data_IF_285811878269
#
_entry.id   IF_285811878269
#
_cell.length_a   1.000
_cell.length_b   1.000
_cell.length_c   1.000
_cell.angle_alpha   90.00
_cell.angle_beta   90.00
_cell.angle_gamma   90.00
#
_symmetry.space_group_name_H-M   'P 1'
#
loop_
_entity.id
_entity.type
_entity.pdbx_description
1 polymer ?
#
# COMPACT_ATOMS: atom_id res chain seq x y z
N UNK A 1 3.93 0.11 -9.70
CA UNK A 1 5.43 0.96 -9.77
C UNK A 1 6.84 0.69 -9.57
N UNK A 2 7.46 -0.70 -10.45
CA UNK A 2 8.66 -1.25 -10.41
C UNK A 2 9.54 -0.41 -10.91
N UNK A 3 9.72 0.19 -11.72
CA UNK A 3 10.60 1.17 -11.69
C UNK A 3 10.85 1.76 -11.27
N UNK A 4 12.12 2.13 -11.15
CA UNK A 4 12.69 3.44 -9.87
C UNK A 4 12.92 4.70 -10.79
N UNK A 5 12.36 5.83 -10.08
CA UNK A 5 12.16 6.89 -10.63
C UNK A 5 11.01 7.61 -11.47
N UNK A 6 10.02 6.27 -11.33
CA UNK A 6 8.87 6.61 -12.22
C UNK A 6 7.31 6.66 -11.13
N UNK A 7 7.04 7.91 -11.45
CA UNK A 7 5.87 8.48 -10.69
C UNK A 7 4.89 7.83 -10.81
N UNK A 8 3.73 7.70 -9.82
CA UNK A 8 2.44 7.29 -10.42
C UNK A 8 1.61 7.85 -11.39
N UNK A 9 1.65 9.29 -11.11
CA UNK A 9 1.32 10.07 -12.25
C UNK A 9 1.61 10.05 -14.25
N UNK A 10 2.58 9.48 -14.24
CA UNK A 10 3.81 8.91 -15.15
C UNK A 10 3.30 8.03 -15.61
N UNK A 11 3.57 6.68 -14.80
CA UNK A 11 2.74 5.50 -14.85
C UNK A 11 1.10 5.47 -15.51
N UNK A 12 0.48 6.35 -14.79
CA UNK A 12 -0.93 7.01 -15.28
C UNK A 12 -1.12 7.08 -16.50
N UNK A 13 -0.34 8.01 -17.13
CA UNK A 13 -0.13 8.89 -18.30
C UNK A 13 -0.02 7.77 -19.37
N UNK A 14 1.19 7.18 -19.21
CA UNK A 14 1.33 5.80 -19.91
C UNK A 14 0.38 4.54 -19.91
N UNK A 15 -0.12 4.30 -18.95
CA UNK A 15 -1.21 3.20 -19.08
C UNK A 15 -2.20 3.34 -19.97
N UNK A 16 -2.88 4.90 -19.78
CA UNK A 16 -3.99 5.77 -20.55
C UNK A 16 -3.49 5.31 -21.89
N UNK A 17 -2.04 5.82 -22.18
CA UNK A 17 -1.92 5.92 -23.80
C UNK A 17 -1.99 4.27 -24.48
N UNK A 18 -1.56 3.46 -23.61
CA UNK A 18 -1.59 2.18 -24.09
C UNK A 18 -3.03 1.35 -24.03
N UNK A 19 -3.55 1.60 -22.78
CA UNK A 19 -4.84 0.92 -22.69
C UNK A 19 -6.38 1.77 -23.16
N UNK A 20 -5.94 2.94 -23.54
CA UNK A 20 -6.78 3.80 -23.88
C UNK A 20 -7.58 4.61 -22.80
N UNK A 21 -8.71 5.56 -22.95
CA UNK A 21 -9.44 5.96 -21.57
C UNK A 21 -9.71 5.71 -20.76
N UNK A 22 -10.41 3.78 -20.95
CA UNK A 22 -11.05 3.40 -19.81
C UNK A 22 -10.54 2.82 -18.83
N UNK A 23 -8.87 2.90 -18.95
CA UNK A 23 -7.97 2.83 -17.66
C UNK A 23 -8.03 4.12 -17.43
N UNK A 24 -9.25 4.21 -15.88
CA UNK A 24 -9.82 5.29 -15.13
C UNK A 24 -9.11 5.02 -13.26
N UNK A 25 -9.20 5.99 -12.64
CA UNK A 25 -8.93 5.89 -11.30
C UNK A 25 -8.93 5.25 -10.63
N UNK A 26 -10.23 4.23 -10.82
CA UNK A 26 -10.97 3.16 -10.76
C UNK A 26 -10.65 1.78 -10.75
N UNK A 27 -9.15 1.93 -11.76
CA UNK A 27 -8.82 0.36 -12.18
C UNK A 27 -8.08 -0.33 -11.03
N UNK A 28 -8.72 -1.50 -10.89
CA UNK A 28 -8.01 -1.97 -9.56
C UNK A 28 -6.40 -2.45 -9.62
N UNK A 29 -6.12 -2.41 -10.80
CA UNK A 29 -4.59 -2.80 -10.78
C UNK A 29 -3.60 -1.45 -10.53
N UNK A 30 -4.11 -0.08 -10.65
CA UNK A 30 -4.13 1.24 -10.59
C UNK A 30 -4.43 1.54 -8.88
N UNK A 31 -4.96 0.53 -8.40
CA UNK A 31 -4.92 0.89 -6.49
C UNK A 31 -4.15 0.14 -6.28
N UNK A 32 -4.08 -0.98 -6.37
CA UNK A 32 -2.86 -2.00 -5.85
C UNK A 32 -1.52 -1.51 -6.18
N UNK A 33 -1.20 -1.04 -7.18
CA UNK A 33 0.21 -0.71 -7.73
C UNK A 33 0.52 0.86 -6.76
N UNK A 34 -0.40 1.47 -6.69
CA UNK A 34 -0.16 2.47 -5.91
C UNK A 34 0.30 2.29 -4.17
N UNK A 35 -0.78 1.31 -3.67
CA UNK A 35 -0.28 0.60 -2.69
C UNK A 35 0.91 0.36 -2.04
N UNK A 36 1.30 -0.26 -3.13
CA UNK A 36 2.63 -1.09 -2.50
C UNK A 36 3.64 -0.02 -3.30
N UNK A 37 3.80 0.75 -3.66
CA UNK A 37 4.09 2.15 -3.97
C UNK A 37 4.44 3.08 -2.78
N UNK A 38 3.30 3.13 -2.19
CA UNK A 38 3.59 3.95 -0.63
C UNK A 38 4.03 3.08 -0.19
N UNK A 39 3.80 2.08 0.38
CA UNK A 39 4.30 0.82 1.15
C UNK A 39 6.15 1.32 1.12
N UNK A 40 6.70 0.94 -0.57
CA UNK A 40 8.04 1.18 -0.68
C UNK A 40 8.48 2.74 -0.46
N UNK A 41 7.57 3.42 -0.74
CA UNK A 41 7.96 4.96 -0.11
C UNK A 41 8.19 5.13 1.40
N UNK A 42 7.53 4.52 1.79
CA UNK A 42 7.65 4.05 3.38
C UNK A 42 8.90 3.82 3.81
N UNK A 43 9.30 2.28 3.21
CA UNK A 43 10.89 2.04 3.49
C UNK A 43 11.38 2.50 3.48
N UNK A 44 11.55 3.55 2.52
CA UNK A 44 12.67 4.34 2.19
C UNK A 44 12.53 5.31 2.93
N UNK A 45 11.86 5.81 3.76
CA UNK A 45 12.13 6.97 4.80
C UNK A 45 12.36 6.46 6.31
N UNK A 46 12.37 4.80 6.19
CA UNK A 46 12.87 4.04 7.20
C UNK A 46 11.73 3.50 7.85
N UNK A 47 10.21 3.52 7.99
CA UNK A 47 9.44 2.65 7.97
C UNK A 47 9.44 1.32 7.71
N UNK A 48 8.93 0.48 8.85
CA UNK A 48 9.19 -1.30 8.95
C UNK A 48 7.70 -1.47 8.36
N UNK A 49 6.61 -0.72 8.71
CA UNK A 49 5.39 -1.05 8.99
C UNK A 49 4.49 0.41 8.50
N UNK A 50 2.89 0.45 8.17
CA UNK A 50 2.19 1.68 8.03
C UNK A 50 0.66 0.76 8.84
N UNK A 51 0.28 2.23 9.46
CA UNK A 51 -1.31 1.84 10.36
C UNK A 51 -1.87 1.75 9.22
N UNK A 52 -2.90 0.85 9.00
CA UNK A 52 -4.00 1.45 8.26
C UNK A 52 -4.41 2.37 7.77
N UNK A 53 -4.91 3.16 9.10
CA UNK A 53 -5.18 4.57 8.83
C UNK A 53 -5.10 5.48 8.31
N UNK A 54 -3.63 5.40 8.35
CA UNK A 54 -2.32 6.14 7.91
C UNK A 54 -2.24 6.01 6.01
N UNK A 55 -2.24 4.69 5.85
CA UNK A 55 -1.95 4.08 4.50
C UNK A 55 -3.36 4.55 3.63
N UNK A 56 -4.56 3.81 4.19
CA UNK A 56 -6.03 4.35 3.45
C UNK A 56 -6.46 6.23 2.70
N UNK A 57 -5.71 6.50 4.19
CA UNK A 57 -5.84 8.50 4.23
C UNK A 57 -5.27 8.88 3.10
N UNK A 58 -3.91 8.57 3.02
CA UNK A 58 -2.84 8.66 2.07
C UNK A 58 -3.59 8.07 0.18
N UNK A 59 -4.22 7.22 0.51
CA UNK A 59 -4.48 6.67 -0.91
C UNK A 59 -5.71 7.32 -1.21
N UNK A 60 -6.28 7.78 -0.42
CA UNK A 60 -7.65 8.69 -0.92
C UNK A 60 -6.84 10.28 -1.30
N UNK A 61 -6.20 10.46 -0.80
CA UNK A 61 -5.42 11.74 -1.23
C UNK A 61 -4.79 11.97 -2.63
N UNK A 62 -4.40 10.34 -3.14
CA UNK A 62 -3.88 10.34 -4.29
C UNK A 62 -5.21 9.63 -5.22
N UNK A 63 -6.06 10.14 -4.87
CA UNK A 63 -7.42 9.83 -6.37
C UNK A 63 -7.37 8.05 -6.06
N UNK A 64 -7.53 7.68 -5.09
CA UNK A 64 -8.27 5.92 -5.58
C UNK A 64 -9.03 6.14 -4.40
N UNK A 65 -10.48 5.72 -5.84
CA UNK A 65 -11.87 6.00 -4.97
C UNK A 65 -12.45 5.50 -3.79
N UNK A 66 -11.75 3.49 -3.88
CA UNK A 66 -12.19 2.85 -2.76
C UNK A 66 -10.57 2.41 -2.42
N UNK A 67 -9.85 3.14 -1.10
CA UNK A 67 -9.28 2.50 -0.40
C UNK A 67 -8.62 1.85 0.28
N UNK A 68 -9.82 0.73 0.71
CA UNK A 68 -10.41 -0.27 1.62
C UNK A 68 -10.25 -1.19 0.44
N UNK A 69 -10.61 -1.49 -0.47
CA UNK A 69 -11.04 -2.41 -1.22
C UNK A 69 -9.09 -2.27 -2.23
N UNK A 70 -8.31 -1.46 -2.38
CA UNK A 70 -6.98 -1.28 -3.10
C UNK A 70 -6.54 -2.04 -1.77
N UNK A 71 -6.48 -1.42 -0.48
CA UNK A 71 -5.47 -2.83 0.08
C UNK A 71 -5.77 -3.88 0.63
N UNK A 72 -7.53 -4.31 0.47
CA UNK A 72 -7.62 -5.60 0.48
C UNK A 72 -6.98 -6.35 -0.63
N UNK A 73 -7.54 -5.65 -1.95
CA UNK A 73 -6.92 -6.40 -2.91
C UNK A 73 -5.60 -6.90 -3.42
N UNK A 74 -4.76 -5.86 -2.89
CA UNK A 74 -3.15 -5.80 -2.12
C UNK A 74 -2.88 -7.26 -1.53
N UNK A 75 -3.46 -7.03 -0.11
CA UNK A 75 -3.42 -8.42 0.58
C UNK A 75 -3.42 -10.05 -0.44
N UNK A 76 -4.91 -9.67 -0.78
CA UNK A 76 -5.39 -10.97 -1.69
C UNK A 76 -4.70 -11.56 -2.52
N UNK A 77 -3.29 -10.45 -3.74
CA UNK A 77 -2.29 -10.67 -4.02
C UNK A 77 -0.96 -11.06 -3.81
N UNK A 78 -0.93 -11.16 -2.61
CA UNK A 78 0.26 -11.24 -1.37
C UNK A 78 1.14 -10.41 -1.78
N UNK A 79 1.23 -8.88 -2.44
CA UNK A 79 1.52 -7.85 -2.97
C UNK A 79 1.86 -6.92 -1.60
N UNK A 80 1.15 -7.13 -0.36
CA UNK A 80 1.67 -6.55 0.82
C UNK A 80 0.99 -7.87 1.95
N UNK A 81 1.50 -7.75 3.34
CA UNK A 81 1.33 -8.23 4.74
C UNK A 81 0.81 -7.66 5.69
N UNK A 82 -0.75 -7.81 6.49
CA UNK A 82 -1.03 -7.21 7.15
C UNK A 82 -0.52 -7.95 8.42
N UNK A 83 0.07 -7.23 9.56
CA UNK A 83 0.64 -7.47 10.84
C UNK A 83 -0.49 -7.00 12.25
N UNK A 84 -0.52 -7.53 12.80
CA UNK A 84 -1.66 -7.63 14.29
C UNK A 84 -0.52 -7.16 15.08
N UNK A 85 -0.41 -6.33 15.59
CA UNK A 85 0.72 -6.29 17.09
C UNK A 85 0.08 -7.18 18.07
N UNK A 86 0.72 -8.63 18.55
CA UNK A 86 0.36 -8.93 19.92
C UNK A 86 -0.12 -8.22 20.79
N UNK A 87 -1.21 -8.11 20.70
CA UNK A 87 -2.27 -6.69 22.11
C UNK A 87 -1.98 -7.97 22.78
N UNK A 88 -0.93 -7.35 24.42
CA UNK A 88 -1.13 -8.26 25.72
C UNK A 88 -2.14 -9.00 25.81
N UNK A 89 -2.04 -10.67 25.57
CA UNK A 89 -2.59 -11.13 26.15
C UNK A 89 -2.65 -11.36 27.29
N UNK A 90 -3.98 -11.21 28.44
CA UNK A 90 -3.34 -10.99 29.78
C UNK A 90 -2.70 -12.27 30.49
N UNK A 91 -1.04 -12.20 30.73
CA UNK A 91 -0.12 -12.88 31.27
C UNK A 91 0.83 -13.58 30.03
N UNK A 92 0.65 -13.00 29.04
CA UNK A 92 2.03 -13.40 28.41
C UNK A 92 3.37 -12.06 28.32
N UNK A 93 3.81 -12.21 29.24
CA UNK A 93 4.82 -11.27 29.97
C UNK A 93 6.02 -11.40 28.64
N UNK A 94 6.41 -10.12 28.29
CA UNK A 94 7.33 -10.53 27.37
C UNK A 94 8.83 -10.32 27.82
N UNK A 95 9.49 -11.55 27.84
CA UNK A 95 10.70 -12.30 27.96
C UNK A 95 11.83 -10.74 27.46
N UNK A 96 12.20 -10.28 28.31
CA UNK A 96 13.37 -9.74 27.73
C UNK A 96 14.49 -10.38 28.21
N UNK A 97 15.15 -11.07 26.96
CA UNK A 97 16.34 -11.25 26.69
C UNK A 97 17.07 -10.39 27.36
N UNK A 98 17.67 -10.91 28.12
CA UNK A 98 18.93 -10.16 29.03
C UNK A 98 20.27 -10.99 28.43
N UNK A 99 21.45 -10.25 27.74
CA UNK A 99 22.45 -10.16 27.23
C UNK A 99 23.14 -9.03 26.94
#
# INVERSE_FOLDING_TARGET
LRVGGVRPEQADGFARALLGAQCGPDDERRGRAVTVWLLEQAALAGHTALELPRLTATLAQRGVPDPDAAVQGTLAEGEALAFQDALDVPGARPERAAG
#
